data_IF_698312784695
#
_entry.id   IF_698312784695
#
_cell.length_a   1.000
_cell.length_b   1.000
_cell.length_c   1.000
_cell.angle_alpha   90.00
_cell.angle_beta   90.00
_cell.angle_gamma   90.00
#
_symmetry.space_group_name_H-M   'P 1'
#
loop_
_entity.id
_entity.type
_entity.pdbx_description
1 polymer ?
#
# COMPACT_ATOMS: atom_id res chain seq x y z
N UNK A 1 16.10 -8.98 -13.63
CA UNK A 1 14.20 -8.68 -13.46
C UNK A 1 14.11 -9.92 -13.00
N UNK A 2 13.60 -10.04 -12.03
CA UNK A 2 13.16 -11.54 -11.28
C UNK A 2 11.35 -12.00 -12.10
N UNK A 3 11.16 -12.94 -12.39
CA UNK A 3 9.73 -13.29 -12.73
C UNK A 3 9.06 -14.01 -10.95
N UNK A 4 9.81 -13.78 -9.91
CA UNK A 4 9.31 -14.58 -8.80
C UNK A 4 7.93 -13.93 -8.59
N UNK A 5 6.60 -15.11 -8.16
CA UNK A 5 5.25 -15.01 -8.12
C UNK A 5 5.54 -14.37 -6.81
N UNK A 6 4.37 -13.40 -6.37
CA UNK A 6 3.88 -13.30 -4.96
C UNK A 6 2.30 -13.36 -4.79
N UNK A 7 1.56 -13.80 -4.10
CA UNK A 7 0.07 -13.81 -4.38
C UNK A 7 -0.54 -14.14 -5.83
N UNK A 8 -0.38 -14.77 -6.21
CA UNK A 8 -0.97 -15.02 -7.57
C UNK A 8 -0.21 -13.40 -8.76
N UNK A 9 0.56 -13.05 -8.14
CA UNK A 9 0.96 -11.18 -9.43
C UNK A 9 2.68 -11.87 -9.31
N UNK A 10 3.24 -10.96 -10.55
CA UNK A 10 4.37 -11.42 -10.64
C UNK A 10 4.81 -10.07 -9.97
N UNK A 11 6.28 -10.09 -9.00
CA UNK A 11 6.90 -9.20 -7.89
C UNK A 11 6.68 -7.88 -9.00
N UNK A 12 7.32 -7.93 -10.07
CA UNK A 12 7.67 -6.84 -11.10
C UNK A 12 6.27 -6.10 -11.38
N UNK A 13 5.30 -6.57 -11.87
CA UNK A 13 4.17 -5.85 -12.02
C UNK A 13 3.80 -4.99 -10.33
N UNK A 14 3.69 -5.99 -8.66
CA UNK A 14 3.41 -5.34 -7.88
C UNK A 14 4.10 -4.06 -7.77
N UNK A 15 5.22 -4.27 -8.10
CA UNK A 15 6.57 -2.69 -7.78
C UNK A 15 6.04 -1.98 -8.73
N UNK A 16 5.93 -1.81 -9.43
CA UNK A 16 5.18 -0.77 -11.01
C UNK A 16 4.23 -0.29 -10.44
N UNK A 17 2.75 -1.36 -10.06
CA UNK A 17 1.50 -1.00 -9.57
C UNK A 17 2.32 0.50 -8.23
N UNK A 18 2.97 -0.20 -7.54
CA UNK A 18 3.26 0.08 -5.99
C UNK A 18 3.94 1.55 -6.04
N UNK A 19 4.97 2.04 -7.07
CA UNK A 19 5.83 3.07 -7.66
C UNK A 19 4.90 3.98 -7.76
N UNK A 20 3.84 3.85 -8.93
CA UNK A 20 2.87 4.70 -9.46
C UNK A 20 1.70 5.22 -8.46
N UNK A 21 1.25 4.21 -7.64
CA UNK A 21 0.84 4.83 -6.24
C UNK A 21 0.94 5.92 -5.60
N UNK A 22 2.46 5.23 -4.99
CA UNK A 22 3.37 6.28 -4.42
C UNK A 22 3.47 7.07 -4.47
N UNK A 23 3.34 7.79 -6.06
CA UNK A 23 3.21 9.46 -6.56
C UNK A 23 2.17 9.64 -6.91
N UNK A 24 1.09 9.09 -6.46
CA UNK A 24 -0.28 9.45 -7.10
C UNK A 24 -0.23 9.42 -8.18
N UNK A 25 0.22 8.50 -8.87
CA UNK A 25 0.02 8.43 -10.72
C UNK A 25 -1.20 6.86 -10.65
N UNK A 26 -1.69 6.79 -11.64
CA UNK A 26 -2.46 5.74 -12.06
C UNK A 26 -2.03 4.73 -13.47
N UNK A 27 -2.47 4.01 -13.62
CA UNK A 27 -2.11 2.68 -14.65
C UNK A 27 -2.40 3.30 -16.19
N UNK A 28 -3.09 4.92 -16.26
CA UNK A 28 -2.93 5.53 -17.32
C UNK A 28 -1.18 6.40 -17.59
N UNK A 29 -0.67 6.67 -16.30
CA UNK A 29 0.65 7.32 -16.58
C UNK A 29 1.89 6.48 -16.51
N UNK A 30 1.19 4.77 -15.88
CA UNK A 30 1.87 3.76 -15.63
C UNK A 30 2.27 3.14 -17.26
N UNK A 31 1.48 3.48 -18.38
CA UNK A 31 1.43 2.84 -19.50
C UNK A 31 2.45 4.06 -20.57
N UNK A 32 2.53 5.32 -20.19
CA UNK A 32 3.28 6.22 -20.98
C UNK A 32 4.76 6.17 -20.48
N UNK A 33 4.98 5.93 -19.22
CA UNK A 33 5.80 5.29 -18.54
C UNK A 33 6.29 3.94 -19.17
N UNK A 34 6.07 3.24 -19.16
CA UNK A 34 6.34 1.72 -20.14
C UNK A 34 6.76 2.11 -21.30
N UNK A 35 6.33 2.82 -22.21
CA UNK A 35 5.93 3.02 -23.65
C UNK A 35 7.52 3.93 -23.68
N UNK A 36 7.94 5.24 -22.65
CA UNK A 36 8.75 5.58 -22.87
C UNK A 36 9.89 5.02 -22.99
N UNK A 37 9.79 4.36 -21.93
CA UNK A 37 11.49 3.41 -21.49
C UNK A 37 11.50 2.36 -22.23
N UNK A 38 10.84 2.08 -23.53
CA UNK A 38 10.43 0.75 -24.39
C UNK A 38 10.82 -0.33 -23.70
N UNK A 39 9.14 -0.28 -21.96
CA UNK A 39 8.79 -1.37 -21.63
C UNK A 39 7.79 -1.99 -21.88
N UNK A 40 8.11 -3.43 -21.65
CA UNK A 40 6.44 -3.98 -21.91
C UNK A 40 5.52 -3.35 -21.59
N UNK A 41 4.46 -3.50 -21.72
CA UNK A 41 3.21 -2.24 -21.42
C UNK A 41 2.93 -2.83 -20.25
N UNK A 42 2.23 -1.88 -18.93
CA UNK A 42 1.86 -2.14 -17.69
C UNK A 42 1.03 -3.66 -17.52
N UNK A 43 0.85 -4.01 -16.63
CA UNK A 43 0.20 -5.51 -16.18
C UNK A 43 -1.57 -4.98 -16.37
N UNK A 44 -2.10 -5.90 -17.63
CA UNK A 44 -4.07 -5.44 -17.20
C UNK A 44 -4.62 -5.58 -16.79
N UNK A 45 -4.30 -5.97 -15.06
CA UNK A 45 -4.90 -6.19 -13.93
C UNK A 45 -4.57 -5.13 -12.84
N UNK A 46 -4.29 -3.88 -13.33
CA UNK A 46 -3.07 -3.23 -12.49
C UNK A 46 -4.44 -2.34 -11.57
N UNK A 47 -5.81 -2.46 -11.79
CA UNK A 47 -6.81 -2.27 -10.43
C UNK A 47 -7.20 -3.07 -9.42
N UNK A 48 -6.44 -4.76 -9.68
CA UNK A 48 -6.33 -5.58 -9.20
C UNK A 48 -5.05 -5.65 -7.73
N UNK A 49 -4.11 -4.96 -8.21
CA UNK A 49 -2.95 -4.60 -7.69
C UNK A 49 -3.38 -3.57 -6.97
N UNK A 50 -3.41 -3.05 -7.03
CA UNK A 50 -4.22 -1.08 -6.07
C UNK A 50 -5.01 -1.86 -4.99
N UNK A 51 -6.32 -2.70 -5.27
CA UNK A 51 -6.79 -3.31 -4.30
C UNK A 51 -5.88 -4.37 -3.09
N UNK A 52 -5.18 -5.18 -3.91
CA UNK A 52 -4.38 -5.77 -3.13
C UNK A 52 -3.39 -5.03 -2.05
N UNK A 53 -2.99 -4.22 -2.42
CA UNK A 53 -2.16 -3.20 -1.65
C UNK A 53 -3.21 -2.46 -0.81
N UNK A 54 -4.32 -1.95 -1.12
CA UNK A 54 -5.55 -1.39 0.03
C UNK A 54 -5.72 -1.96 0.73
N UNK A 55 -5.97 -3.31 0.82
CA UNK A 55 -6.27 -4.82 1.93
C UNK A 55 -4.85 -4.65 2.56
N UNK A 56 -3.80 -4.89 1.86
CA UNK A 56 -2.78 -5.07 2.64
C UNK A 56 -2.21 -4.08 3.64
N UNK A 57 -2.41 -3.01 3.57
CA UNK A 57 -2.39 -1.43 3.66
C UNK A 57 -3.47 -1.12 5.52
N UNK A 58 -4.61 -1.72 5.11
CA UNK A 58 -5.72 -1.39 6.02
C UNK A 58 -5.23 -2.34 7.30
N UNK A 59 -4.68 -3.48 7.04
CA UNK A 59 -4.43 -4.68 8.08
C UNK A 59 -3.54 -4.15 8.45
N UNK A 60 -2.12 -3.22 7.77
CA UNK A 60 -1.24 -2.83 8.61
C UNK A 60 -1.59 -1.64 9.39
N UNK A 61 -2.76 -0.97 8.89
CA UNK A 61 -2.85 0.48 9.49
C UNK A 61 -3.81 -0.06 10.92
N UNK A 62 -4.74 -1.12 10.99
CA UNK A 62 -5.76 -1.61 11.95
C UNK A 62 -4.39 -1.79 13.10
N UNK A 63 -3.31 -3.42 12.54
CA UNK A 63 -2.56 -3.46 13.63
C UNK A 63 -1.88 -2.67 14.56
N UNK A 64 -1.46 -1.61 13.63
CA UNK A 64 -0.59 -0.35 13.79
C UNK A 64 -1.22 0.76 14.93
N UNK A 65 -2.48 0.71 14.44
CA UNK A 65 -3.46 1.49 15.61
C UNK A 65 -4.19 1.08 16.60
N UNK A 66 -4.31 -0.74 16.39
CA UNK A 66 -4.49 -1.46 17.93
C UNK A 66 -3.13 -1.62 18.80
N UNK A 67 -1.84 -1.61 17.93
CA UNK A 67 -0.63 -1.44 19.11
C UNK A 67 -0.35 -0.21 19.77
N UNK A 68 -0.51 0.67 18.76
CA UNK A 68 -0.54 2.19 19.65
C UNK A 68 -1.69 2.30 20.52
N UNK A 69 -3.00 2.01 20.52
CA UNK A 69 -4.15 1.80 21.85
C UNK A 69 -3.31 1.68 22.88
N UNK A 70 -3.42 0.16 22.89
CA UNK A 70 -2.68 -0.88 23.89
C UNK A 70 -1.01 0.16 24.19
N UNK A 71 -0.72 -0.10 23.84
CA UNK A 71 0.42 1.04 24.81
C UNK A 71 -0.19 2.93 24.86
N UNK A 72 -0.85 3.43 24.75
CA UNK A 72 -1.39 4.64 25.17
C UNK A 72 -2.24 4.10 26.61
N UNK A 73 -2.63 3.02 26.53
CA UNK A 73 -3.63 2.41 27.76
C UNK A 73 -2.72 2.16 28.58
N UNK A 74 -1.49 1.38 28.17
CA UNK A 74 -0.64 1.18 29.46
C UNK A 74 0.12 2.71 30.26
N UNK A 75 0.60 4.20 29.38
CA UNK A 75 1.06 4.61 29.40
C UNK A 75 0.05 5.87 30.94
N UNK A 76 -1.44 5.84 30.73
CA UNK A 76 -2.24 5.90 31.24
C UNK A 76 -3.04 5.39 32.25
N UNK A 77 -1.87 4.76 32.95
CA UNK A 77 -2.02 4.20 34.33
C UNK A 77 -3.34 2.59 33.90
N UNK A 78 -3.00 1.98 33.08
CA UNK A 78 -4.05 0.97 32.67
C UNK A 78 -5.43 1.41 32.69
N UNK A 79 -5.78 2.82 32.11
CA UNK A 79 -7.20 3.53 31.69
C UNK A 79 -7.04 3.71 30.55
N UNK A 80 -8.06 3.07 30.17
CA UNK A 80 -8.76 3.24 28.49
C UNK A 80 -9.32 4.11 27.80
N UNK A 81 -9.43 5.21 29.07
CA UNK A 81 -10.12 6.91 28.60
C UNK A 81 -9.14 7.55 28.27
N UNK A 82 -8.71 7.39 26.60
CA UNK A 82 -7.64 8.14 26.00
C UNK A 82 -8.31 8.71 24.94
N UNK A 83 -7.69 10.21 24.60
CA UNK A 83 -7.88 10.91 23.34
C UNK A 83 -7.01 11.15 22.35
N UNK A 84 -7.59 10.59 20.76
CA UNK A 84 -6.87 10.65 20.01
C UNK A 84 -7.35 11.90 19.30
N UNK A 85 -5.80 12.61 18.49
CA UNK A 85 -6.00 13.76 17.58
C UNK A 85 -5.28 12.97 16.41
N UNK A 86 -6.16 13.41 14.90
CA UNK A 86 -6.05 12.95 13.79
C UNK A 86 -5.42 14.24 12.81
N UNK A 87 -4.45 14.60 12.58
CA UNK A 87 -4.21 15.34 11.26
C UNK A 87 -3.84 14.81 9.74
N UNK A 88 -5.13 15.02 9.19
CA UNK A 88 -5.08 15.07 8.01
C UNK A 88 -3.88 15.56 7.05
N UNK A 89 -3.17 14.88 6.80
CA UNK A 89 -1.39 15.04 5.47
C UNK A 89 -2.37 15.06 4.03
#
# INVERSE_FOLDING_TARGET
MSSKISNKCYDVNLRLTYGMRTIGKGGAAARIFCGLMNLPPPPAKFERHNSLFLNVLKTISEDSMNAAVHEAVIANDNNSNIAVAVDGT
#
